data_IF_206774376521
#
_entry.id   IF_206774376521
#
_cell.length_a   1.000
_cell.length_b   1.000
_cell.length_c   1.000
_cell.angle_alpha   90.00
_cell.angle_beta   90.00
_cell.angle_gamma   90.00
#
_symmetry.space_group_name_H-M   'P 1'
#
loop_
_entity.id
_entity.type
_entity.pdbx_description
1 polymer ?
#
# COMPACT_ATOMS: atom_id res chain seq x y z
N UNK A 1 -4.72 -9.67 10.32
CA UNK A 1 -3.52 -10.19 8.53
C UNK A 1 -2.04 -10.00 9.24
N UNK A 2 -0.74 -10.95 9.31
CA UNK A 2 -0.07 -10.78 9.67
C UNK A 2 1.00 -9.22 9.28
N UNK A 3 1.48 -8.80 9.77
CA UNK A 3 2.44 -7.23 9.72
C UNK A 3 3.72 -8.51 8.94
N UNK A 4 3.86 -8.04 7.61
CA UNK A 4 5.27 -8.52 6.90
C UNK A 4 6.00 -8.01 7.79
N UNK A 5 7.43 -9.01 7.85
CA UNK A 5 8.38 -8.65 8.33
C UNK A 5 9.95 -7.91 7.55
N UNK A 6 10.68 -7.05 7.45
CA UNK A 6 11.62 -7.32 6.24
C UNK A 6 12.15 -8.35 5.90
N UNK A 7 12.00 -9.41 7.06
CA UNK A 7 13.28 -10.69 6.56
C UNK A 7 12.35 -11.63 5.80
N UNK A 8 10.79 -11.15 6.00
CA UNK A 8 10.06 -12.36 5.14
C UNK A 8 9.38 -11.35 3.77
N UNK A 9 9.85 -9.94 3.47
CA UNK A 9 10.04 -9.36 2.17
C UNK A 9 11.22 -10.15 1.37
N UNK A 10 12.83 -9.97 1.67
CA UNK A 10 13.78 -10.54 1.64
C UNK A 10 13.63 -11.67 0.87
N UNK A 11 12.91 -12.72 1.71
CA UNK A 11 12.69 -14.15 1.36
C UNK A 11 11.42 -14.06 0.58
N UNK A 12 10.43 -13.69 0.33
CA UNK A 12 9.44 -13.58 -0.51
C UNK A 12 10.20 -12.82 -1.70
N UNK A 13 10.78 -11.86 -2.32
CA UNK A 13 11.56 -11.63 -3.33
C UNK A 13 12.67 -12.31 -3.81
N UNK A 14 13.67 -13.38 -2.95
CA UNK A 14 14.76 -13.93 -3.39
C UNK A 14 14.18 -15.43 -3.69
N UNK A 15 13.16 -15.78 -3.34
CA UNK A 15 12.27 -16.87 -3.76
C UNK A 15 12.12 -16.80 -5.83
N UNK A 16 11.76 -15.10 -6.26
CA UNK A 16 11.53 -15.79 -7.61
C UNK A 16 12.60 -15.40 -8.13
N UNK A 17 12.06 -16.79 -9.45
CA UNK A 17 13.32 -16.98 -10.32
C UNK A 17 13.13 -16.24 -11.41
N UNK A 18 12.04 -15.39 -12.05
CA UNK A 18 12.26 -14.61 -13.08
C UNK A 18 11.47 -13.35 -12.86
N UNK A 19 11.99 -11.79 -13.74
CA UNK A 19 11.69 -10.91 -13.29
C UNK A 19 9.88 -10.70 -13.43
N UNK A 20 8.94 -11.09 -14.11
CA UNK A 20 7.67 -11.46 -14.12
C UNK A 20 7.04 -11.45 -13.35
N UNK A 21 7.43 -12.33 -11.72
CA UNK A 21 7.37 -12.80 -10.78
C UNK A 21 7.91 -12.17 -9.71
N UNK A 22 8.99 -11.72 -10.06
CA UNK A 22 9.45 -10.71 -9.02
C UNK A 22 8.46 -9.58 -9.06
N UNK A 23 8.36 -8.55 -9.94
CA UNK A 23 7.68 -7.80 -9.84
C UNK A 23 6.42 -8.09 -9.66
N UNK A 24 5.77 -8.95 -9.63
CA UNK A 24 4.12 -9.50 -9.28
C UNK A 24 4.31 -9.80 -8.08
N UNK A 25 5.28 -10.08 -7.07
CA UNK A 25 5.45 -10.24 -5.94
C UNK A 25 5.98 -9.04 -4.88
N UNK A 26 6.20 -8.07 -5.51
CA UNK A 26 7.32 -6.71 -4.88
C UNK A 26 5.81 -5.88 -5.32
N UNK A 27 4.71 -6.29 -6.23
CA UNK A 27 3.69 -5.31 -6.24
C UNK A 27 2.25 -5.83 -5.36
N UNK A 28 2.80 -6.71 -4.74
CA UNK A 28 1.78 -7.73 -3.60
C UNK A 28 1.70 -6.75 -2.18
N UNK A 29 3.81 -6.98 -1.88
CA UNK A 29 4.19 -6.97 -1.20
C UNK A 29 3.67 -5.38 -0.78
N UNK A 30 4.11 -4.40 -2.03
CA UNK A 30 4.04 -2.73 -1.71
C UNK A 30 2.51 -2.73 -1.57
N UNK A 31 1.34 -3.55 -2.52
CA UNK A 31 0.09 -3.28 -1.80
C UNK A 31 -0.43 -3.25 -0.46
N UNK A 32 0.19 -4.46 -0.37
CA UNK A 32 0.23 -4.46 1.25
C UNK A 32 0.27 -3.83 2.64
N UNK A 33 1.60 -3.42 2.39
CA UNK A 33 2.53 -2.35 2.77
C UNK A 33 1.65 -0.94 3.09
N UNK A 34 1.22 -0.06 1.30
CA UNK A 34 -0.02 0.43 1.55
C UNK A 34 -1.19 0.33 2.25
N UNK A 35 -1.60 -0.89 2.28
CA UNK A 35 -3.41 -0.81 2.65
C UNK A 35 -2.58 -0.67 4.33
N UNK A 36 -1.95 -1.15 5.15
CA UNK A 36 -1.61 -1.25 6.70
C UNK A 36 -1.15 0.57 6.93
N UNK A 37 -0.75 1.09 5.87
CA UNK A 37 -0.47 2.59 6.01
C UNK A 37 -1.93 3.35 5.57
N UNK A 38 -2.60 2.85 5.28
CA UNK A 38 -3.92 3.67 4.64
C UNK A 38 -4.31 4.11 5.97
N UNK A 39 -4.81 3.09 7.31
CA UNK A 39 -5.22 3.74 8.19
C UNK A 39 -4.65 4.89 9.39
N UNK A 40 -3.41 4.88 9.24
CA UNK A 40 -2.65 5.97 9.65
C UNK A 40 -2.69 7.39 9.30
N UNK A 41 -3.43 7.39 7.63
CA UNK A 41 -3.77 8.76 7.15
C UNK A 41 -4.97 9.24 7.88
N UNK A 42 -5.87 8.39 8.04
CA UNK A 42 -7.37 8.36 9.06
C UNK A 42 -6.94 8.85 10.34
N UNK A 43 -7.11 10.51 10.36
CA UNK A 43 -5.92 11.04 12.02
C UNK A 43 -7.38 10.49 13.38
N UNK A 44 -6.48 10.10 14.00
CA UNK A 44 -7.13 9.53 15.29
C UNK A 44 -8.55 9.79 15.83
N UNK A 45 -9.11 8.86 16.78
CA UNK A 45 -10.61 8.97 17.64
C UNK A 45 -12.02 9.03 17.39
N UNK A 46 -12.47 8.83 16.39
CA UNK A 46 -14.08 8.85 16.35
C UNK A 46 -14.07 7.12 16.18
N UNK A 47 -14.61 6.13 17.13
CA UNK A 47 -14.83 4.91 16.74
C UNK A 47 -15.67 4.53 15.77
N UNK A 48 -16.62 5.14 15.62
CA UNK A 48 -17.87 5.45 14.56
C UNK A 48 -17.06 6.05 13.46
N UNK A 49 -16.19 6.90 12.96
CA UNK A 49 -16.34 6.91 11.82
C UNK A 49 -15.02 6.29 11.38
N UNK A 50 -14.27 5.28 12.38
CA UNK A 50 -13.44 3.97 11.58
C UNK A 50 -14.41 2.90 11.01
N UNK A 51 -15.59 2.81 12.25
CA UNK A 51 -16.16 1.77 12.09
C UNK A 51 -17.29 2.16 10.49
N UNK A 52 -17.50 2.88 10.46
CA UNK A 52 -18.57 3.19 9.20
C UNK A 52 -18.32 3.79 7.93
N UNK A 53 -17.00 4.63 8.13
CA UNK A 53 -16.33 5.02 6.90
C UNK A 53 -15.23 4.76 6.49
N UNK A 54 -14.35 4.51 7.75
CA UNK A 54 -13.06 3.56 7.09
C UNK A 54 -13.13 2.34 6.88
N UNK A 55 -13.76 1.22 7.78
CA UNK A 55 -13.34 0.01 7.46
C UNK A 55 -14.43 -0.48 6.23
N UNK A 56 -15.49 0.39 5.72
CA UNK A 56 -16.55 0.19 4.52
C UNK A 56 -14.95 0.55 3.18
N UNK A 57 -14.11 1.67 3.29
CA UNK A 57 -13.21 2.12 2.49
C UNK A 57 -11.96 1.04 2.29
N UNK A 58 -11.75 0.48 3.23
CA UNK A 58 -10.59 -0.73 3.02
C UNK A 58 -11.44 -1.90 2.89
N UNK A 59 -12.18 -1.76 2.99
CA UNK A 59 -12.94 -3.40 2.85
C UNK A 59 -12.41 -3.99 1.47
N UNK A 60 -12.26 -5.73 1.28
CA UNK A 60 -12.24 -6.52 0.34
C UNK A 60 -13.70 -5.70 -0.91
N UNK A 61 -12.80 -5.23 -2.05
CA UNK A 61 -13.73 -4.79 -3.27
C UNK A 61 -14.47 -3.26 -2.97
N UNK A 62 -13.73 -3.18 -1.54
CA UNK A 62 -13.91 -0.79 -1.58
C UNK A 62 -13.16 -0.53 -2.26
N UNK A 63 -13.60 0.97 -2.44
CA UNK A 63 -13.18 2.07 -3.51
C UNK A 63 -11.33 2.45 -3.89
N UNK A 64 -11.13 1.53 -2.14
CA UNK A 64 -9.87 1.84 -2.01
C UNK A 64 -9.31 0.22 -2.06
N UNK A 65 -9.59 -0.84 -2.56
CA UNK A 65 -9.37 -2.16 -2.51
C UNK A 65 -8.50 -2.07 -4.06
N UNK A 66 -8.95 -1.57 -5.28
CA UNK A 66 -8.66 -1.60 -6.36
C UNK A 66 -7.89 -0.81 -6.92
N UNK A 67 -7.28 0.35 -5.58
CA UNK A 67 -6.45 1.67 -6.40
C UNK A 67 -4.87 0.89 -6.77
N UNK A 68 -5.04 1.54 -8.01
CA UNK A 68 -3.42 1.28 -8.17
C UNK A 68 -2.27 1.57 -7.53
N UNK A 69 -1.31 1.28 -7.10
CA UNK A 69 -0.29 1.63 -6.65
C UNK A 69 0.16 3.06 -7.23
N UNK A 70 0.03 3.10 -8.39
CA UNK A 70 0.39 5.01 -8.95
C UNK A 70 -0.36 5.65 -8.63
N UNK A 71 -2.09 5.48 -8.24
CA UNK A 71 -3.04 6.24 -7.88
C UNK A 71 -2.29 6.64 -6.68
N UNK A 72 -2.17 5.62 -5.42
CA UNK A 72 -2.13 6.01 -4.02
C UNK A 72 -0.80 6.89 -4.28
N UNK A 73 0.38 6.86 -5.20
CA UNK A 73 1.70 7.28 -5.30
C UNK A 73 1.96 8.82 -5.85
N UNK A 74 0.06 9.15 -6.47
CA UNK A 74 0.06 10.75 -6.45
C UNK A 74 -0.44 11.05 -5.77
N UNK A 75 -1.62 10.72 -4.87
CA UNK A 75 -2.46 11.06 -3.97
C UNK A 75 -1.64 11.29 -2.76
N UNK A 76 -0.72 10.42 -1.96
CA UNK A 76 0.16 10.71 -0.63
C UNK A 76 0.91 11.89 -0.49
N UNK A 77 1.44 12.37 -1.83
CA UNK A 77 2.20 13.69 -1.93
C UNK A 77 1.50 14.54 -1.67
N UNK A 78 0.37 14.37 -2.17
CA UNK A 78 -0.30 15.95 -2.19
C UNK A 78 -1.06 16.28 -0.86
N UNK A 79 -1.11 15.12 -0.03
CA UNK A 79 -1.79 14.66 1.37
C UNK A 79 -0.58 15.09 2.26
N UNK A 80 0.62 15.60 2.01
CA UNK A 80 1.75 15.95 2.40
C UNK A 80 2.57 14.55 3.62
N UNK A 81 1.81 13.32 3.14
CA UNK A 81 2.17 12.72 3.84
C UNK A 81 3.35 11.76 3.35
N UNK A 82 3.70 11.71 2.14
CA UNK A 82 5.01 11.18 1.81
C UNK A 82 5.86 12.03 0.19
N UNK A 83 7.17 11.42 0.86
CA UNK A 83 7.91 12.56 -0.48
C UNK A 83 7.64 12.24 -1.93
N UNK A 84 7.48 13.31 -2.64
CA UNK A 84 6.64 12.88 -3.95
C UNK A 84 7.76 11.76 -4.65
N UNK A 85 7.66 10.31 -4.93
CA UNK A 85 8.85 9.63 -5.11
C UNK A 85 8.14 9.48 -6.94
N UNK A 86 7.21 10.00 -7.44
CA UNK A 86 6.59 10.13 -8.52
C UNK A 86 7.90 10.14 -9.77
N UNK A 87 9.11 11.40 -9.34
CA UNK A 87 10.23 11.40 -10.19
C UNK A 87 11.17 10.44 -10.14
N UNK A 88 11.66 9.65 -9.19
CA UNK A 88 12.08 8.26 -9.11
C UNK A 88 11.69 7.26 -10.04
N UNK A 89 10.13 7.29 -9.57
CA UNK A 89 9.59 5.94 -10.50
C UNK A 89 9.79 6.29 -12.26
N UNK A 90 10.20 7.53 -13.01
CA UNK A 90 10.05 7.82 -14.16
C UNK A 90 11.21 7.14 -15.06
N UNK A 91 12.50 6.90 -13.84
CA UNK A 91 13.65 6.71 -14.49
C UNK A 91 13.64 5.72 -14.76
N UNK A 92 13.04 4.47 -14.58
CA UNK A 92 13.06 3.25 -14.70
C UNK A 92 11.81 2.91 -16.30
#
# INVERSE_FOLDING_TARGET
>A
MATLTEDDVLEQLNAQDNLFSFMKTAHSILLQGIRQFLPSLFVDNDEEIVEYAVKPLLAQSGPLDDIDFILFVQVMPKLGKMRDITASLRCV
#
